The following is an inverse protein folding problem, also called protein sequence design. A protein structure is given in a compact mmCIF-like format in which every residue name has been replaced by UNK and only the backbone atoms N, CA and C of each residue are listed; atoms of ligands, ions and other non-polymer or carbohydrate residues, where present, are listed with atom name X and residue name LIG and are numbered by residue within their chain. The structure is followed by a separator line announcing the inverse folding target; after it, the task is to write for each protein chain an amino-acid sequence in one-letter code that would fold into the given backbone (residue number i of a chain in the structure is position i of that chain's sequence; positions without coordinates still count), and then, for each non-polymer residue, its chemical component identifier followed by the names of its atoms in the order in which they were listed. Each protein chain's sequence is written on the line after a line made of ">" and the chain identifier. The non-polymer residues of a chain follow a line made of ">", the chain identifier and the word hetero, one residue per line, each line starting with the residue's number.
data_IF_300339111809
#
_entry.id   IF_300339111809
#
_cell.length_a   1.000
_cell.length_b   1.000
_cell.length_c   1.000
_cell.angle_alpha   90.00
_cell.angle_beta   90.00
_cell.angle_gamma   90.00
#
_symmetry.space_group_name_H-M   'P 1'
#
loop_
_entity.id
_entity.type
_entity.pdbx_description
1 polymer ?
#
# COMPACT_ATOMS: atom_id res chain seq x y z
N UNK A 1 -19.58 11.30 -9.21
CA UNK A 1 -18.54 9.81 -8.75
C UNK A 1 -19.33 9.06 -10.21
N UNK A 2 -18.32 8.05 -10.63
CA UNK A 2 -18.21 7.10 -11.64
C UNK A 2 -19.47 6.54 -11.22
N UNK A 3 -20.92 6.05 -11.92
CA UNK A 3 -21.61 4.72 -11.85
C UNK A 3 -21.26 3.20 -11.37
N UNK A 4 -20.03 3.01 -11.66
CA UNK A 4 -19.21 1.44 -11.11
C UNK A 4 -18.81 2.08 -9.74
N UNK A 5 -18.84 3.43 -9.30
CA UNK A 5 -18.27 3.31 -7.61
C UNK A 5 -19.40 3.14 -6.49
N UNK A 6 -20.13 2.77 -6.93
CA UNK A 6 -21.60 2.64 -6.19
C UNK A 6 -21.34 2.21 -4.68
N UNK A 7 -20.51 0.95 -4.73
CA UNK A 7 -20.44 0.95 -2.76
C UNK A 7 -19.44 1.88 -2.49
N UNK A 8 -18.42 2.37 -3.13
CA UNK A 8 -17.74 3.68 -2.32
C UNK A 8 -18.90 4.77 -2.23
N UNK A 9 -19.66 5.21 -3.22
CA UNK A 9 -20.70 5.93 -3.27
C UNK A 9 -21.68 6.06 -1.67
N UNK A 10 -21.95 4.41 -1.78
CA UNK A 10 -22.50 4.52 -0.11
C UNK A 10 -21.95 4.54 0.69
N UNK A 11 -20.51 4.36 1.07
CA UNK A 11 -19.49 4.98 2.12
C UNK A 11 -19.62 6.27 1.95
N UNK A 12 -19.47 6.64 1.38
CA UNK A 12 -19.19 8.28 1.49
C UNK A 12 -20.59 9.22 1.95
N UNK A 13 -21.74 8.58 1.64
CA UNK A 13 -23.33 8.53 1.85
C UNK A 13 -23.50 8.91 3.64
N UNK A 14 -22.71 7.44 3.77
CA UNK A 14 -23.16 6.83 4.64
C UNK A 14 -21.61 7.58 6.14
N UNK A 15 -20.96 8.60 5.72
CA UNK A 15 -19.64 9.56 6.46
C UNK A 15 -18.78 8.54 6.81
N UNK A 16 -18.46 6.92 6.15
CA UNK A 16 -17.28 6.11 6.41
C UNK A 16 -16.33 6.53 5.50
N UNK A 17 -16.57 7.32 4.43
CA UNK A 17 -15.41 7.47 3.29
C UNK A 17 -15.27 8.68 3.19
N UNK A 18 -14.12 9.50 2.69
CA UNK A 18 -14.09 10.67 2.12
C UNK A 18 -13.14 10.79 0.64
N UNK A 19 -12.98 12.12 0.18
CA UNK A 19 -12.24 12.50 -1.05
C UNK A 19 -11.56 13.30 -0.68
N UNK A 20 -10.27 13.46 -0.98
CA UNK A 20 -9.32 14.62 -0.44
C UNK A 20 -8.19 14.34 -2.19
N UNK A 21 -9.08 15.87 -2.59
CA UNK A 21 -8.57 16.26 -3.92
C UNK A 21 -7.50 16.83 -4.15
N UNK A 22 -6.62 16.60 -5.37
CA UNK A 22 -5.14 17.53 -5.94
C UNK A 22 -4.14 17.39 -4.66
N UNK A 23 -4.45 16.20 -4.43
CA UNK A 23 -2.68 15.69 -3.15
C UNK A 23 -1.99 15.14 -4.35
N UNK A 24 -0.71 15.69 -3.62
CA UNK A 24 0.02 15.02 -4.72
C UNK A 24 1.82 14.99 -3.70
N UNK A 25 2.53 14.03 -3.66
CA UNK A 25 3.94 14.23 -3.27
C UNK A 25 4.79 15.76 -3.38
N UNK A 26 5.80 15.37 -2.69
CA UNK A 26 6.50 17.26 -2.93
C UNK A 26 7.74 17.00 -4.09
N UNK A 27 7.19 16.18 -5.14
CA UNK A 27 8.02 15.34 -5.81
C UNK A 27 7.57 15.90 -7.59
N UNK A 28 8.66 17.10 -7.75
CA UNK A 28 8.47 17.83 -9.00
C UNK A 28 9.31 17.28 -10.90
N UNK A 29 10.21 15.79 -10.17
CA UNK A 29 10.62 15.78 -11.06
C UNK A 29 10.08 14.29 -12.23
N UNK A 30 11.11 13.44 -13.41
CA UNK A 30 10.35 13.34 -14.26
C UNK A 30 10.42 11.56 -13.93
N UNK A 31 10.97 11.26 -12.80
CA UNK A 31 11.05 9.48 -12.80
C UNK A 31 10.00 9.19 -11.99
N UNK A 32 9.39 8.19 -12.65
CA UNK A 32 8.09 7.58 -12.39
C UNK A 32 8.68 6.50 -11.34
N UNK A 33 9.90 5.93 -11.46
CA UNK A 33 10.63 4.99 -10.44
C UNK A 33 11.10 5.51 -9.04
N UNK A 34 11.63 7.07 -9.18
CA UNK A 34 11.53 7.46 -7.96
C UNK A 34 10.49 8.11 -7.00
N UNK A 35 9.34 9.04 -7.88
CA UNK A 35 8.30 9.07 -7.44
C UNK A 35 7.67 7.88 -6.80
N UNK A 36 6.86 6.83 -7.07
CA UNK A 36 6.84 5.63 -6.46
C UNK A 36 7.54 5.20 -4.89
N UNK A 37 9.01 5.42 -5.06
CA UNK A 37 9.75 5.27 -4.45
C UNK A 37 9.49 6.19 -2.93
N UNK A 38 9.33 7.18 -3.47
CA UNK A 38 9.17 8.48 -2.27
C UNK A 38 7.54 8.29 -1.65
N UNK A 39 6.25 7.61 -2.46
CA UNK A 39 5.06 7.58 -2.27
C UNK A 39 5.09 6.36 -1.39
N UNK A 40 5.92 5.16 -1.21
CA UNK A 40 6.13 4.31 -0.76
C UNK A 40 7.05 4.46 1.02
N UNK A 41 8.31 5.20 0.49
CA UNK A 41 8.82 5.36 1.72
C UNK A 41 8.35 6.58 2.63
N UNK A 42 7.58 7.69 2.23
CA UNK A 42 7.86 8.91 2.87
C UNK A 42 8.58 9.97 2.59
N UNK A 43 9.98 9.59 2.41
CA UNK A 43 11.01 10.41 2.30
C UNK A 43 10.75 11.61 1.71
N UNK A 44 12.22 11.93 1.40
CA UNK A 44 12.36 13.39 0.57
C UNK A 44 13.45 13.02 -0.75
N UNK A 45 14.46 12.25 -0.28
CA UNK A 45 15.05 11.38 -1.27
C UNK A 45 14.84 10.52 -2.26
N UNK A 46 14.69 9.87 -3.05
CA UNK A 46 14.57 8.70 -3.78
C UNK A 46 15.74 7.62 -3.10
N UNK A 47 15.34 6.60 -2.63
CA UNK A 47 15.96 5.28 -2.00
C UNK A 47 16.61 5.39 -0.80
N UNK A 48 16.76 6.98 -0.05
CA UNK A 48 17.34 7.13 0.79
C UNK A 48 16.74 6.42 2.49
N UNK A 49 15.42 6.28 2.10
CA UNK A 49 14.75 6.15 3.23
C UNK A 49 14.67 4.00 3.02
N UNK A 50 14.79 3.34 3.96
CA UNK A 50 14.57 1.91 3.27
C UNK A 50 13.12 1.36 3.50
N UNK A 51 12.28 1.71 4.89
CA UNK A 51 11.63 1.09 5.39
C UNK A 51 10.59 2.13 4.53
N UNK A 52 9.26 1.73 4.55
CA UNK A 52 7.91 2.01 4.54
C UNK A 52 7.10 2.77 5.11
N UNK A 53 6.31 3.81 4.77
CA UNK A 53 5.25 4.67 5.91
C UNK A 53 4.23 4.08 6.99
N UNK A 54 3.69 3.08 6.04
CA UNK A 54 3.20 2.03 6.52
C UNK A 54 3.51 0.96 7.46
N UNK A 55 4.57 0.53 6.85
CA UNK A 55 5.09 -0.26 8.16
C UNK A 55 5.58 0.67 9.49
N UNK A 56 6.08 1.30 9.24
CA UNK A 56 6.44 2.37 10.11
C UNK A 56 4.90 2.81 11.14
N UNK A 57 3.61 3.13 10.39
CA UNK A 57 2.98 3.27 10.83
C UNK A 57 1.98 2.60 11.71
N UNK A 58 2.21 1.14 11.15
CA UNK A 58 1.83 -0.05 11.95
C UNK A 58 2.77 -0.68 13.26
N UNK A 59 3.87 -0.18 13.01
CA UNK A 59 4.67 -0.11 14.46
C UNK A 59 4.12 0.79 15.47
N UNK A 60 4.03 2.22 14.55
CA UNK A 60 3.74 3.37 16.03
C UNK A 60 2.57 3.28 16.49
N UNK A 61 1.44 2.79 15.64
CA UNK A 61 0.21 2.66 16.15
C UNK A 61 0.02 1.24 17.34
N UNK A 62 0.79 0.28 17.19
CA UNK A 62 0.85 -0.72 18.04
C UNK A 62 -0.16 -1.97 17.35
N UNK A 63 -1.09 -1.93 16.22
CA UNK A 63 -1.73 -2.58 15.53
C UNK A 63 -1.68 -4.28 15.84
N UNK A 64 -2.75 -4.75 15.92
CA UNK A 64 -2.24 -6.41 16.48
C UNK A 64 -3.32 -7.33 15.49
N UNK A 65 -2.19 -6.80 14.08
CA UNK A 65 -2.63 -7.37 13.42
C UNK A 65 -1.46 -7.38 12.20
N UNK A 66 -1.32 -8.50 11.17
CA UNK A 66 -0.02 -8.38 9.97
C UNK A 66 -0.32 -7.81 8.55
N UNK A 67 0.89 -7.19 7.67
CA UNK A 67 0.44 -7.09 6.23
C UNK A 67 0.52 -8.19 5.79
N UNK A 68 -0.25 -8.44 4.79
CA UNK A 68 0.20 -9.13 3.70
C UNK A 68 0.03 -8.24 2.42
N UNK A 69 1.41 -9.03 1.96
CA UNK A 69 1.62 -8.52 0.64
C UNK A 69 1.15 -9.43 -0.44
N UNK A 70 0.31 -9.28 -1.67
CA UNK A 70 -0.12 -10.26 -2.74
C UNK A 70 1.26 -10.15 -3.66
N UNK A 71 2.37 -10.08 -3.16
CA UNK A 71 2.85 -9.96 -4.68
C UNK A 71 4.43 -10.56 -3.81
N UNK A 72 5.80 -10.74 -4.57
CA UNK A 72 6.82 -10.89 -4.41
C UNK A 72 7.76 -10.17 -5.12
N UNK A 73 8.81 -9.24 -4.33
CA UNK A 73 9.50 -9.12 -3.16
C UNK A 73 8.25 -8.34 -2.07
N UNK A 74 8.97 -8.39 -0.83
CA UNK A 74 7.85 -7.55 0.32
C UNK A 74 7.67 -5.97 -0.35
N UNK A 75 6.66 -5.34 -0.70
CA UNK A 75 6.99 -4.01 -1.51
C UNK A 75 7.23 -2.58 -0.34
N UNK A 76 8.19 -1.94 -0.54
CA UNK A 76 8.33 -1.01 0.18
C UNK A 76 7.82 -0.21 1.47
N UNK A 77 6.67 -0.31 0.56
CA UNK A 77 5.50 0.57 1.64
C UNK A 77 4.97 -0.24 3.33
N UNK A 78 5.63 -1.55 3.51
CA UNK A 78 5.08 -2.76 4.54
C UNK A 78 6.52 -2.75 4.80
N UNK A 79 7.58 -2.74 4.77
CA UNK A 79 9.09 -2.63 4.68
C UNK A 79 8.67 -2.29 6.51
N UNK A 80 9.60 -2.29 7.24
CA UNK A 80 10.04 -1.73 8.56
C UNK A 80 9.05 -2.18 9.62
N UNK A 81 8.61 -3.65 9.57
CA UNK A 81 7.89 -4.00 10.93
C UNK A 81 8.28 -5.55 10.35
N UNK A 82 8.30 -6.75 11.54
CA UNK A 82 8.82 -7.82 11.50
C UNK A 82 7.18 -8.96 11.56
N UNK A 83 6.01 -7.96 11.57
CA UNK A 83 4.91 -8.52 11.24
C UNK A 83 4.10 -8.83 9.82
N UNK A 84 5.04 -8.45 8.70
CA UNK A 84 4.49 -8.39 7.30
C UNK A 84 5.11 -9.35 6.85
N UNK A 85 4.11 -10.36 5.93
CA UNK A 85 4.40 -11.42 4.88
C UNK A 85 4.07 -11.12 3.63
N UNK A 86 4.77 -11.79 2.71
CA UNK A 86 3.67 -11.68 1.65
C UNK A 86 3.18 -12.91 1.00
N UNK A 87 2.47 -13.35 0.69
CA UNK A 87 1.85 -14.43 -0.28
C UNK A 87 1.83 -14.10 -1.83
N UNK A 88 2.27 -14.99 -2.43
CA UNK A 88 2.17 -15.60 -3.90
C UNK A 88 1.73 -16.74 -4.49
N UNK A 89 0.61 -17.12 -4.41
CA UNK A 89 0.34 -18.42 -5.08
C UNK A 89 0.78 -18.71 -6.25
N UNK A 90 1.38 -19.88 -6.41
CA UNK A 90 2.20 -20.33 -7.16
C UNK A 90 0.95 -21.00 -8.22
N UNK A 91 0.96 -20.54 -9.84
CA UNK A 91 -0.10 -21.21 -10.48
C UNK A 91 -0.74 -22.58 -10.52
N UNK A 92 0.07 -23.77 -10.33
CA UNK A 92 0.03 -25.10 -10.27
C UNK A 92 -0.23 -25.43 -9.06
N UNK A 93 -0.47 -24.46 -7.53
CA UNK A 93 -0.40 -24.88 -6.77
C UNK A 93 -2.18 -24.43 -6.28
N UNK A 94 -2.87 -23.43 -6.93
CA UNK A 94 -4.09 -22.62 -7.19
C UNK A 94 -5.27 -24.42 -7.46
N UNK A 95 -4.33 -24.48 -8.67
CA UNK A 95 -5.42 -25.18 -9.56
C UNK A 95 -5.25 -26.78 -8.54
N UNK A 96 -4.66 -27.14 -8.09
CA UNK A 96 -4.56 -28.39 -7.27
C UNK A 96 -5.55 -28.71 -6.12
N UNK A 97 -5.70 -27.24 -5.22
CA UNK A 97 -5.83 -27.30 -4.25
C UNK A 97 -7.86 -26.82 -4.11
N UNK A 98 -7.95 -26.92 -5.74
CA UNK A 98 -9.26 -26.24 -5.71
C UNK A 98 -10.65 -27.43 -6.42
N UNK A 99 -9.80 -28.93 -6.56
CA UNK A 99 -10.03 -29.90 -6.72
C UNK A 99 -9.58 -31.30 -5.83
#
# INVERSE_FOLDING_TARGET
>A
MHPKLRSFYNFWKGKQASIVHATNIPYSERSHFDGQNLMQSGGHIPYAVKTGWLGRGMNLAKLNGEGLALQLPMPLLLRGTSNNNNFFPAKKNYLIKKF
#
